data_IF_233834984719
#
_entry.id   IF_233834984719
#
_cell.length_a   1.000
_cell.length_b   1.000
_cell.length_c   1.000
_cell.angle_alpha   90.00
_cell.angle_beta   90.00
_cell.angle_gamma   90.00
#
_symmetry.space_group_name_H-M   'P 1'
#
loop_
_entity.id
_entity.type
_entity.pdbx_description
1 polymer ?
#
# COMPACT_ATOMS: atom_id res chain seq x y z
N UNK A 1 28.58 -6.96 -44.59
CA UNK A 1 29.02 -7.79 -44.60
C UNK A 1 27.69 -9.09 -44.97
N UNK A 2 27.64 -9.66 -46.47
CA UNK A 2 27.82 -11.09 -46.94
C UNK A 2 26.51 -11.50 -46.57
N UNK A 3 25.50 -11.38 -47.36
CA UNK A 3 25.20 -12.15 -48.81
C UNK A 3 25.18 -13.59 -48.73
N UNK A 4 24.26 -14.14 -48.75
CA UNK A 4 24.02 -15.23 -49.41
C UNK A 4 22.58 -15.20 -49.96
N UNK A 5 21.81 -14.90 -51.58
CA UNK A 5 20.68 -15.73 -52.34
C UNK A 5 21.73 -17.14 -52.80
N UNK A 6 20.47 -18.07 -52.41
CA UNK A 6 20.08 -19.17 -53.02
C UNK A 6 19.08 -19.06 -53.77
N UNK A 7 19.59 -19.31 -55.15
CA UNK A 7 18.74 -19.25 -55.83
C UNK A 7 18.50 -20.91 -56.71
N UNK A 8 17.55 -21.26 -57.08
CA UNK A 8 17.30 -22.51 -57.49
C UNK A 8 16.44 -22.22 -58.78
N UNK A 9 16.97 -23.17 -59.71
CA UNK A 9 16.00 -23.68 -61.29
C UNK A 9 15.12 -24.67 -60.63
N UNK A 10 14.31 -25.10 -60.89
CA UNK A 10 13.13 -24.79 -62.33
C UNK A 10 12.39 -25.80 -62.65
N UNK A 11 11.26 -25.79 -62.80
CA UNK A 11 10.78 -27.20 -63.53
C UNK A 11 9.51 -26.37 -63.95
N UNK A 12 9.71 -26.43 -66.01
CA UNK A 12 8.65 -26.36 -66.74
C UNK A 12 7.14 -27.46 -66.92
N UNK A 13 6.20 -27.21 -65.68
CA UNK A 13 5.00 -27.79 -66.36
C UNK A 13 4.10 -27.07 -66.91
N UNK A 14 3.78 -28.24 -67.95
CA UNK A 14 2.25 -28.37 -69.31
C UNK A 14 1.14 -27.52 -68.36
N UNK A 15 0.82 -26.58 -68.74
CA UNK A 15 -0.92 -25.73 -68.50
C UNK A 15 -1.70 -26.93 -68.80
N UNK A 16 -2.29 -27.82 -68.09
CA UNK A 16 -3.12 -28.54 -67.72
C UNK A 16 -4.50 -27.21 -68.01
N UNK A 17 -5.40 -27.44 -68.77
CA UNK A 17 -6.76 -26.50 -68.65
C UNK A 17 -7.23 -25.97 -67.75
N UNK A 18 -6.94 -24.34 -67.07
CA UNK A 18 -7.65 -24.23 -65.68
C UNK A 18 -8.89 -24.40 -66.22
N UNK A 19 -9.99 -24.97 -65.30
CA UNK A 19 -11.40 -25.12 -65.50
C UNK A 19 -12.03 -23.45 -65.12
N UNK A 20 -12.77 -23.05 -65.68
CA UNK A 20 -13.74 -22.06 -65.51
C UNK A 20 -13.61 -21.83 -64.08
N UNK A 21 -13.32 -20.14 -63.59
CA UNK A 21 -13.45 -20.34 -61.72
C UNK A 21 -15.09 -20.26 -61.95
N UNK A 22 -15.52 -21.38 -61.26
CA UNK A 22 -16.98 -21.21 -60.59
C UNK A 22 -16.95 -20.02 -59.13
N UNK A 23 -17.78 -19.14 -59.99
CA UNK A 23 -18.09 -18.65 -59.21
C UNK A 23 -18.85 -18.65 -58.00
N UNK A 24 -18.25 -19.17 -56.95
CA UNK A 24 -18.62 -19.32 -55.47
C UNK A 24 -19.67 -18.37 -55.39
N UNK A 25 -20.54 -17.99 -55.36
CA UNK A 25 -21.63 -16.91 -54.26
C UNK A 25 -20.57 -16.21 -53.36
N UNK A 26 -20.48 -15.19 -52.86
CA UNK A 26 -19.69 -14.61 -51.71
C UNK A 26 -20.11 -15.36 -50.56
N UNK A 27 -19.51 -16.03 -50.08
CA UNK A 27 -19.24 -16.69 -49.01
C UNK A 27 -19.68 -15.59 -48.18
N UNK A 28 -21.07 -15.21 -47.61
CA UNK A 28 -20.96 -14.41 -46.24
C UNK A 28 -20.48 -15.14 -45.45
N UNK A 29 -19.11 -14.86 -44.88
CA UNK A 29 -18.60 -14.95 -43.39
C UNK A 29 -19.59 -14.34 -42.56
N UNK A 30 -20.31 -15.29 -41.65
CA UNK A 30 -20.88 -13.85 -40.66
C UNK A 30 -20.14 -13.57 -39.80
N UNK A 31 -20.69 -12.14 -39.95
CA UNK A 31 -19.68 -10.96 -39.17
C UNK A 31 -19.19 -11.79 -37.66
N UNK A 32 -17.76 -11.53 -37.85
CA UNK A 32 -17.17 -12.30 -36.55
C UNK A 32 -17.74 -11.15 -35.26
N UNK A 33 -18.55 -11.74 -34.46
CA UNK A 33 -18.87 -11.07 -33.46
C UNK A 33 -17.78 -11.33 -32.59
N UNK A 34 -17.19 -9.61 -32.00
CA UNK A 34 -15.79 -9.93 -31.17
C UNK A 34 -16.62 -10.15 -29.83
N UNK A 35 -16.28 -10.97 -29.06
CA UNK A 35 -16.98 -11.11 -27.73
C UNK A 35 -16.95 -9.13 -27.56
N UNK A 36 -18.48 -9.11 -26.66
CA UNK A 36 -18.42 -7.50 -25.65
C UNK A 36 -17.41 -7.39 -25.06
N UNK A 37 -16.92 -6.22 -25.25
CA UNK A 37 -15.66 -6.03 -24.05
C UNK A 37 -16.13 -6.35 -22.65
N UNK A 38 -15.38 -7.26 -22.15
CA UNK A 38 -16.24 -7.47 -21.13
C UNK A 38 -16.21 -5.97 -19.96
N UNK A 39 -17.61 -6.08 -19.47
CA UNK A 39 -18.00 -5.33 -18.52
C UNK A 39 -17.55 -4.76 -17.37
N UNK A 40 -16.70 -3.75 -16.95
CA UNK A 40 -15.77 -3.62 -15.71
C UNK A 40 -16.57 -4.05 -14.70
N UNK A 41 -15.94 -4.97 -13.77
CA UNK A 41 -16.81 -5.26 -12.66
C UNK A 41 -17.70 -3.97 -11.62
N UNK A 42 -18.41 -4.02 -11.55
CA UNK A 42 -18.56 -2.90 -10.46
C UNK A 42 -18.12 -3.55 -9.17
N UNK A 43 -17.33 -2.87 -8.31
CA UNK A 43 -16.91 -2.81 -6.85
C UNK A 43 -18.48 -3.43 -6.08
N UNK A 44 -17.99 -4.88 -5.77
CA UNK A 44 -19.68 -4.80 -4.12
C UNK A 44 -19.57 -3.79 -3.32
N UNK A 45 -20.79 -3.41 -2.84
CA UNK A 45 -21.11 -2.79 -1.74
C UNK A 45 -20.31 -2.70 -0.14
N UNK A 46 -20.16 -4.25 -0.46
CA UNK A 46 -19.27 -4.76 0.93
C UNK A 46 -17.67 -4.25 0.41
N UNK A 47 -17.22 -4.07 -0.30
CA UNK A 47 -15.95 -3.61 -0.57
C UNK A 47 -15.62 -2.13 -0.55
N UNK A 48 -16.72 -1.57 -0.72
CA UNK A 48 -16.86 -0.17 -0.53
C UNK A 48 -17.38 0.89 1.23
N UNK A 49 -18.02 -0.22 1.45
CA UNK A 49 -18.15 -0.38 3.51
C UNK A 49 -16.62 -0.60 3.77
N UNK A 50 -15.85 -1.59 3.24
CA UNK A 50 -14.61 -2.02 4.28
C UNK A 50 -13.34 -0.74 3.81
N UNK A 51 -13.62 -0.01 2.88
CA UNK A 51 -12.66 0.90 2.39
C UNK A 51 -12.92 1.76 3.96
N UNK A 52 -13.84 2.32 3.64
CA UNK A 52 -14.56 3.65 4.13
C UNK A 52 -13.79 3.26 5.51
N UNK A 53 -14.53 2.05 6.34
CA UNK A 53 -14.11 1.59 7.80
C UNK A 53 -12.72 1.75 7.69
N UNK A 54 -11.75 1.12 6.51
CA UNK A 54 -9.86 0.74 6.44
C UNK A 54 -9.60 2.71 6.83
N UNK A 55 -10.21 3.45 6.07
CA UNK A 55 -9.88 5.02 5.43
C UNK A 55 -9.96 5.81 7.57
N UNK A 56 -11.19 5.25 8.32
CA UNK A 56 -11.69 5.99 9.23
C UNK A 56 -10.74 5.26 10.37
N UNK A 57 -10.46 3.99 10.24
CA UNK A 57 -9.48 3.37 11.27
C UNK A 57 -8.07 3.94 11.15
N UNK A 58 -7.37 4.22 10.00
CA UNK A 58 -6.14 4.32 9.42
C UNK A 58 -6.17 6.23 10.13
N UNK A 59 -7.10 7.00 9.81
CA UNK A 59 -7.25 8.54 10.14
C UNK A 59 -7.22 8.88 11.92
N UNK A 60 -8.15 7.90 12.63
CA UNK A 60 -8.13 7.92 14.31
C UNK A 60 -6.90 7.25 14.32
N UNK A 61 -6.19 6.33 13.76
CA UNK A 61 -4.57 6.13 14.07
C UNK A 61 -3.80 7.08 14.09
N UNK A 62 -4.08 7.57 12.77
CA UNK A 62 -2.66 9.18 12.84
C UNK A 62 -3.02 9.83 13.57
N UNK A 63 -4.17 10.65 14.12
CA UNK A 63 -4.72 11.65 15.76
C UNK A 63 -4.40 10.98 16.49
N UNK A 64 -4.64 9.68 17.21
CA UNK A 64 -3.76 8.92 18.10
C UNK A 64 -1.92 9.28 18.00
N UNK A 65 -1.38 8.98 16.59
CA UNK A 65 -0.12 8.98 16.85
C UNK A 65 0.55 10.37 17.17
N UNK A 66 -0.34 11.48 16.54
CA UNK A 66 0.02 12.87 16.59
C UNK A 66 0.02 13.04 18.17
N UNK A 67 -0.90 12.74 18.43
CA UNK A 67 -0.90 13.03 20.43
C UNK A 67 -0.19 12.34 20.85
N UNK A 68 0.09 10.70 20.46
CA UNK A 68 1.39 10.38 21.18
C UNK A 68 2.70 10.80 20.45
N UNK A 69 2.91 11.72 19.84
CA UNK A 69 4.04 12.40 19.26
C UNK A 69 4.20 13.86 20.40
N UNK A 70 2.81 14.48 20.42
CA UNK A 70 3.42 15.47 21.13
C UNK A 70 3.47 15.03 22.68
N UNK A 71 2.83 14.30 23.30
CA UNK A 71 3.49 13.73 24.56
C UNK A 71 4.76 13.34 24.59
N UNK A 72 5.32 12.64 23.76
CA UNK A 72 6.48 12.31 23.58
C UNK A 72 7.95 13.54 23.54
N UNK A 73 7.38 14.44 22.27
CA UNK A 73 8.37 15.82 22.21
C UNK A 73 8.13 16.45 24.11
N UNK A 74 7.06 17.03 24.34
CA UNK A 74 6.80 17.50 25.51
C UNK A 74 7.42 16.78 26.86
N UNK A 75 7.32 15.81 27.31
CA UNK A 75 7.71 14.65 28.38
C UNK A 75 8.63 14.03 28.39
N UNK A 76 9.42 13.95 26.85
CA UNK A 76 10.75 13.56 26.73
C UNK A 76 11.84 14.18 27.41
N UNK A 77 12.60 15.03 25.91
CA UNK A 77 13.49 15.97 26.11
C UNK A 77 13.13 16.84 27.72
N UNK A 78 12.07 17.45 27.98
CA UNK A 78 11.84 18.49 28.87
C UNK A 78 11.07 17.57 30.21
N UNK A 79 11.41 16.51 30.51
CA UNK A 79 10.90 15.81 31.39
C UNK A 79 10.94 16.24 32.65
N UNK A 80 12.36 17.00 32.61
CA UNK A 80 12.79 18.13 34.11
C UNK A 80 12.17 18.89 33.97
N UNK A 81 11.58 19.47 33.47
CA UNK A 81 10.87 20.93 33.19
C UNK A 81 8.90 20.46 33.68
N UNK A 82 8.82 19.18 33.82
CA UNK A 82 7.51 18.95 33.89
C UNK A 82 7.35 18.43 34.92
N UNK A 83 8.13 17.32 35.68
CA UNK A 83 8.16 16.76 36.55
C UNK A 83 9.27 17.14 37.53
N UNK A 84 8.43 18.06 39.06
CA UNK A 84 9.60 18.23 39.60
C UNK A 84 8.40 17.81 41.55
N UNK A 85 9.93 16.69 41.47
CA UNK A 85 9.16 15.38 42.58
C UNK A 85 10.68 15.02 43.10
N UNK A 86 10.14 14.30 44.02
CA UNK A 86 11.36 13.70 44.71
C UNK A 86 11.53 12.31 44.16
N UNK A 87 12.09 11.49 43.01
CA UNK A 87 11.94 10.08 42.62
C UNK A 87 12.19 9.08 43.40
N UNK A 88 11.22 8.49 43.27
CA UNK A 88 11.60 7.34 44.14
C UNK A 88 12.45 5.87 43.19
N UNK A 89 12.82 5.07 44.54
CA UNK A 89 13.70 4.32 43.37
C UNK A 89 13.42 3.53 42.63
N UNK A 90 11.97 3.38 42.74
CA UNK A 90 10.95 2.65 41.49
C UNK A 90 10.98 3.51 40.34
N UNK A 91 11.41 4.27 40.49
CA UNK A 91 11.63 5.18 38.90
C UNK A 91 12.07 5.18 38.00
N UNK A 92 12.10 4.54 36.54
CA UNK A 92 12.64 4.17 35.58
C UNK A 92 14.11 5.33 35.42
N UNK A 93 15.24 5.25 35.38
CA UNK A 93 16.28 6.02 35.80
C UNK A 93 17.04 5.87 36.88
N UNK A 94 16.10 5.41 38.27
CA UNK A 94 16.68 5.63 39.54
C UNK A 94 16.56 7.20 40.25
N UNK A 95 16.63 7.18 41.68
CA UNK A 95 16.13 8.18 42.47
C UNK A 95 16.95 9.41 41.83
N UNK A 96 17.57 9.51 40.46
CA UNK A 96 17.88 11.24 40.39
C UNK A 96 17.00 11.82 39.05
N UNK A 97 17.04 13.06 39.65
CA UNK A 97 15.89 13.43 38.73
C UNK A 97 16.70 13.54 36.38
N UNK A 98 18.65 13.55 37.15
CA UNK A 98 19.14 13.19 35.67
C UNK A 98 19.09 11.71 34.77
N UNK A 99 19.34 10.87 36.02
CA UNK A 99 18.71 9.47 35.21
C UNK A 99 17.26 9.27 34.93
N UNK A 100 16.73 9.94 35.83
CA UNK A 100 15.16 9.65 34.92
C UNK A 100 14.51 10.23 33.93
N UNK A 101 14.95 11.71 33.62
CA UNK A 101 15.65 12.59 32.30
C UNK A 101 16.21 11.54 31.39
N UNK A 102 17.43 10.91 31.45
CA UNK A 102 18.35 10.68 30.82
C UNK A 102 16.94 9.15 30.18
N UNK A 103 16.80 8.28 31.14
CA UNK A 103 15.75 7.21 30.27
C UNK A 103 14.70 7.73 29.39
N UNK A 104 14.07 9.07 29.75
CA UNK A 104 12.91 9.21 28.80
C UNK A 104 13.16 9.95 27.89
N UNK A 105 14.37 10.75 27.78
CA UNK A 105 14.93 11.26 26.68
C UNK A 105 15.60 10.09 25.57
N UNK A 106 16.08 9.40 26.19
CA UNK A 106 16.76 8.43 25.12
C UNK A 106 15.74 7.38 24.92
N UNK A 107 14.08 6.98 25.45
CA UNK A 107 12.81 6.39 24.68
C UNK A 107 12.03 7.52 23.95
N UNK A 108 12.22 8.74 24.26
CA UNK A 108 11.25 9.68 23.73
C UNK A 108 11.83 10.12 21.81
N UNK A 109 13.27 10.24 22.06
CA UNK A 109 13.99 10.37 20.91
C UNK A 109 13.53 9.45 19.97
N UNK A 110 13.69 8.08 19.41
CA UNK A 110 13.38 7.52 19.01
C UNK A 110 11.51 7.21 18.44
N UNK A 111 11.23 7.52 19.60
CA UNK A 111 9.98 7.69 19.47
C UNK A 111 9.06 8.92 18.50
N UNK A 112 10.15 9.86 18.82
CA UNK A 112 10.09 11.45 18.30
C UNK A 112 10.07 10.91 16.75
N UNK A 113 11.43 10.18 16.13
CA UNK A 113 11.30 10.03 14.62
C UNK A 113 10.44 8.91 14.28
N UNK A 114 10.59 7.88 14.40
CA UNK A 114 9.21 6.47 14.09
C UNK A 114 8.01 7.19 14.14
N UNK A 115 7.29 8.07 14.75
CA UNK A 115 6.08 8.15 14.67
C UNK A 115 5.66 9.13 13.15
N UNK A 116 6.73 10.09 12.75
CA UNK A 116 6.66 10.85 11.76
C UNK A 116 6.99 9.95 10.40
N UNK A 117 7.77 8.76 10.52
CA UNK A 117 7.92 7.85 9.58
C UNK A 117 6.90 6.99 9.19
N UNK A 118 6.12 6.60 10.23
CA UNK A 118 4.82 5.91 10.44
C UNK A 118 3.45 6.65 9.96
N UNK A 119 3.50 7.86 9.75
CA UNK A 119 2.70 8.49 9.59
C UNK A 119 2.90 9.15 8.19
N UNK A 120 3.69 9.30 7.58
CA UNK A 120 4.55 9.15 5.86
C UNK A 120 4.31 7.78 5.49
N UNK A 121 4.26 6.28 5.82
CA UNK A 121 4.20 5.18 5.63
C UNK A 121 2.16 5.03 5.30
N UNK A 122 1.92 5.72 6.01
CA UNK A 122 -0.15 5.94 6.27
C UNK A 122 -0.32 6.65 5.53
N UNK A 123 0.38 7.77 5.27
CA UNK A 123 -0.18 8.47 3.75
C UNK A 123 0.05 8.46 2.52
N UNK A 124 1.37 7.55 2.26
CA UNK A 124 1.81 6.58 1.14
C UNK A 124 1.14 5.35 0.87
N UNK A 125 0.63 4.79 1.80
CA UNK A 125 -0.55 3.82 1.92
C UNK A 125 -2.10 4.27 0.92
N UNK A 126 -2.46 5.41 2.21
CA UNK A 126 -3.38 6.06 1.80
C UNK A 126 -3.46 6.18 -0.31
N UNK A 127 -2.27 7.21 -0.59
CA UNK A 127 -2.24 7.58 -1.83
C UNK A 127 -2.02 6.55 -2.97
N UNK A 128 -1.69 5.09 -2.42
CA UNK A 128 -1.26 3.56 -3.28
C UNK A 128 -2.72 3.15 -3.11
N UNK A 129 -3.64 3.43 -2.39
CA UNK A 129 -5.04 3.36 -2.26
C UNK A 129 -6.12 3.59 -3.12
N UNK A 130 -5.95 5.03 -3.66
CA UNK A 130 -6.30 5.82 -4.21
C UNK A 130 -5.70 5.85 -5.68
N UNK A 131 -4.91 4.96 -6.45
CA UNK A 131 -4.16 4.84 -7.49
C UNK A 131 -4.96 3.49 -8.57
N UNK A 132 -5.10 4.08 -9.43
CA UNK A 132 -5.10 2.90 -10.76
C UNK A 132 -4.13 2.22 -11.30
N UNK A 133 -3.98 0.91 -11.72
CA UNK A 133 -4.68 0.04 -11.29
C UNK A 133 -4.59 -0.34 -9.76
N UNK A 134 -5.01 -0.32 -9.16
CA UNK A 134 -4.78 -0.85 -7.86
C UNK A 134 -4.37 -2.15 -7.49
N UNK A 135 -3.79 -1.83 -6.55
CA UNK A 135 -2.17 -3.12 -6.18
C UNK A 135 -3.15 -3.59 -5.24
N UNK A 136 -2.99 -5.20 -5.41
CA UNK A 136 -4.07 -6.10 -4.58
C UNK A 136 -3.24 -6.18 -3.00
N UNK A 137 -1.70 -5.88 -3.02
CA UNK A 137 -1.30 -5.91 -1.65
C UNK A 137 -1.82 -4.36 -0.38
N UNK A 138 -2.21 -3.34 -1.19
CA UNK A 138 -2.66 -2.63 -0.29
C UNK A 138 -3.69 -3.07 0.68
N UNK A 139 -4.38 -3.92 0.14
CA UNK A 139 -5.83 -4.34 1.28
C UNK A 139 -5.17 -5.00 2.30
N UNK A 140 -4.08 -6.17 2.42
CA UNK A 140 -3.96 -6.78 3.25
C UNK A 140 -2.48 -5.68 4.14
N UNK A 141 -1.80 -5.16 3.75
CA UNK A 141 -0.98 -4.05 4.08
C UNK A 141 -2.10 -3.02 5.58
N UNK A 142 -2.95 -2.46 4.74
CA UNK A 142 -4.03 -1.40 5.53
C UNK A 142 -4.90 -2.51 6.91
N UNK A 143 -5.33 -3.38 6.59
CA UNK A 143 -6.35 -3.78 7.81
C UNK A 143 -4.95 -4.51 8.64
N UNK A 144 -3.76 -4.53 8.34
CA UNK A 144 -2.74 -5.50 9.09
C UNK A 144 -2.36 -4.11 9.96
N UNK A 145 -2.48 -2.56 9.73
CA UNK A 145 -1.84 -1.88 10.16
C UNK A 145 -2.73 -1.30 10.73
N UNK A 146 -3.93 -0.97 10.19
CA UNK A 146 -5.22 -0.94 11.20
C UNK A 146 -5.27 -1.77 12.71
N UNK A 147 -5.30 -3.05 12.13
CA UNK A 147 -5.46 -3.75 13.20
C UNK A 147 -4.00 -4.10 14.08
N UNK A 148 -2.81 -3.44 13.56
CA UNK A 148 -1.46 -3.14 15.15
C UNK A 148 -2.33 -1.86 15.67
N UNK A 149 -2.43 -1.19 14.87
CA UNK A 149 -3.33 0.33 15.71
C UNK A 149 -4.15 0.30 16.68
N UNK A 150 -5.30 -1.06 16.33
CA UNK A 150 -6.13 -0.54 17.82
C UNK A 150 -5.23 -1.59 18.57
N UNK A 151 -4.38 -2.69 18.27
CA UNK A 151 -4.04 -3.65 19.86
C UNK A 151 -3.23 -2.43 20.37
N UNK A 152 -2.33 -1.38 19.73
CA UNK A 152 -1.34 -0.43 20.32
C UNK A 152 -2.04 0.49 21.12
N UNK A 153 -3.20 0.83 20.49
CA UNK A 153 -4.29 1.74 21.23
C UNK A 153 -4.83 1.31 22.34
N UNK A 154 -5.25 0.27 22.25
CA UNK A 154 -6.05 -0.72 23.64
C UNK A 154 -4.19 -1.27 24.79
N UNK A 155 -3.59 -1.56 24.16
CA UNK A 155 -2.42 -1.76 25.01
C UNK A 155 -1.69 0.09 26.06
N UNK A 156 -1.73 0.71 24.98
CA UNK A 156 -1.61 2.43 25.89
C UNK A 156 -2.70 2.33 26.82
N UNK A 157 -4.19 2.53 26.55
CA UNK A 157 -5.30 2.19 27.79
C UNK A 157 -4.50 1.92 28.66
N UNK A 158 -4.36 0.71 28.89
CA UNK A 158 -3.99 -0.54 29.92
C UNK A 158 -3.04 0.09 30.50
N UNK A 159 -2.04 0.98 30.00
CA UNK A 159 -1.00 1.39 30.78
C UNK A 159 -1.40 2.69 31.80
N UNK A 160 -2.15 3.57 31.41
CA UNK A 160 -2.95 4.77 32.01
C UNK A 160 -3.54 4.03 33.74
#
# INVERSE_FOLDING_TARGET
MTDTRTSTAGTHGTPAGRPAPRTEPPRTEPPRTEPPPAEPRRPSTALRVAHRVITVAHGLLALFLIGLWGIAVVRGPFFGLVEHGPFGPETWGGPTLAGAWAVHAAVAVPVIVLIPLALLGIRRLHTTMTREPLRWWTWPVAVLIAVAGVVLFVAWLQQL
#
